data_IF_965785254739
#
_entry.id   IF_965785254739
#
_cell.length_a   1.000
_cell.length_b   1.000
_cell.length_c   1.000
_cell.angle_alpha   90.00
_cell.angle_beta   90.00
_cell.angle_gamma   90.00
#
_symmetry.space_group_name_H-M   'P 1'
#
loop_
_entity.id
_entity.type
_entity.pdbx_description
1 polymer ?
#
# COMPACT_ATOMS: atom_id res chain seq x y z
N UNK A 1 -3.99 -11.33 -8.00
CA UNK A 1 -5.36 -12.46 -7.42
C UNK A 1 -6.14 -11.92 -6.35
N UNK A 2 -7.00 -11.15 -6.92
CA UNK A 2 -8.26 -10.24 -5.89
C UNK A 2 -9.24 -11.77 -5.97
N UNK A 3 -9.64 -12.45 -4.31
CA UNK A 3 -10.79 -12.88 -4.14
C UNK A 3 -11.35 -12.11 -3.34
N UNK A 4 -12.82 -11.78 -3.55
CA UNK A 4 -13.66 -11.52 -2.92
C UNK A 4 -13.40 -10.13 -1.86
N UNK A 5 -12.67 -9.56 -2.26
CA UNK A 5 -13.00 -7.90 -1.35
C UNK A 5 -14.49 -7.47 -1.67
N UNK A 6 -14.89 -6.96 -0.32
CA UNK A 6 -16.34 -5.95 -0.48
C UNK A 6 -15.99 -5.01 -2.05
N UNK A 7 -14.62 -4.60 -1.88
CA UNK A 7 -14.84 -3.21 -3.38
C UNK A 7 -15.05 -4.14 -5.15
N UNK A 8 -15.12 -5.57 -5.19
CA UNK A 8 -15.23 -6.30 -5.90
C UNK A 8 -16.85 -6.22 -6.95
N UNK A 9 -17.55 -5.52 -5.78
CA UNK A 9 -18.90 -5.77 -6.11
C UNK A 9 -19.76 -3.89 -6.00
N UNK A 10 -18.94 -2.77 -6.18
CA UNK A 10 -18.61 -1.84 -5.80
C UNK A 10 -18.28 -0.62 -6.81
N UNK A 11 -18.52 0.58 -6.76
CA UNK A 11 -18.19 1.45 -7.76
C UNK A 11 -16.49 1.51 -7.86
N UNK A 12 -16.00 0.96 -6.39
CA UNK A 12 -14.46 1.28 -6.46
C UNK A 12 -13.64 -0.03 -7.22
N UNK A 13 -14.64 -0.91 -7.62
CA UNK A 13 -13.38 -1.72 -9.02
C UNK A 13 -14.05 -1.21 -9.98
N UNK A 14 -15.03 -0.09 -10.79
CA UNK A 14 -14.94 0.99 -11.97
C UNK A 14 -14.02 1.18 -11.98
N UNK A 15 -13.88 2.45 -11.11
CA UNK A 15 -12.76 3.50 -10.93
C UNK A 15 -11.33 3.12 -11.27
N UNK A 16 -10.82 1.39 -10.40
CA UNK A 16 -9.96 0.41 -10.85
C UNK A 16 -9.30 -0.02 -11.90
N UNK A 17 -11.23 -0.29 -12.76
CA UNK A 17 -10.74 -0.62 -13.68
C UNK A 17 -10.77 0.28 -14.79
N UNK A 18 -11.24 1.04 -14.65
CA UNK A 18 -11.06 2.35 -15.87
C UNK A 18 -9.55 2.86 -15.78
N UNK A 19 -8.67 2.90 -14.38
CA UNK A 19 -7.29 3.42 -14.90
C UNK A 19 -5.96 2.25 -14.84
N UNK A 20 -6.58 0.52 -14.36
CA UNK A 20 -5.87 -0.26 -14.15
C UNK A 20 -6.32 -1.56 -14.77
N UNK A 21 -7.37 -1.18 -15.57
CA UNK A 21 -7.58 -2.44 -16.33
C UNK A 21 -7.12 -3.21 -17.73
N UNK A 22 -6.18 -2.28 -18.25
CA UNK A 22 -5.42 -2.93 -19.10
C UNK A 22 -4.15 -3.53 -18.74
N UNK A 23 -3.81 -2.62 -17.66
CA UNK A 23 -2.33 -2.99 -17.00
C UNK A 23 -2.36 -4.15 -16.53
N UNK A 24 -0.87 -5.17 -16.81
CA UNK A 24 -1.20 -6.72 -15.58
C UNK A 24 -0.61 -5.53 -13.59
N UNK A 25 -1.74 -5.59 -13.27
CA UNK A 25 -1.48 -4.82 -11.97
C UNK A 25 -2.04 -6.01 -10.95
N UNK A 26 -1.28 -5.62 -9.81
CA UNK A 26 -2.04 -6.53 -8.94
C UNK A 26 -1.84 -5.59 -7.54
N UNK A 27 -3.00 -5.36 -6.52
CA UNK A 27 -2.85 -4.53 -5.43
C UNK A 27 -2.12 -5.68 -3.54
N UNK A 28 -1.50 -5.48 -3.26
CA UNK A 28 -0.80 -6.24 -2.09
C UNK A 28 -1.36 -5.31 -0.87
N UNK A 29 -1.97 -4.33 -0.84
CA UNK A 29 -2.46 -3.21 -0.10
C UNK A 29 -3.29 -4.28 1.29
N UNK A 30 -3.02 -4.23 2.65
CA UNK A 30 -3.16 -4.66 3.74
C UNK A 30 -4.29 -3.67 4.53
N UNK A 31 -4.91 -3.95 4.80
CA UNK A 31 -6.19 -2.42 5.88
C UNK A 31 -5.35 -2.63 7.09
N UNK A 32 -5.32 -1.33 7.36
CA UNK A 32 -4.59 -1.31 8.82
C UNK A 32 -2.79 -1.61 9.03
N UNK A 33 -2.24 -1.68 7.63
CA UNK A 33 -1.01 -1.70 7.90
C UNK A 33 -0.38 -0.31 8.24
N UNK A 34 0.81 -0.14 8.96
CA UNK A 34 1.68 0.61 9.27
C UNK A 34 2.84 0.48 8.36
N UNK A 35 3.33 1.73 8.26
CA UNK A 35 5.09 1.75 6.95
C UNK A 35 5.90 0.27 7.34
N UNK A 36 6.12 0.46 9.07
CA UNK A 36 7.13 -1.03 9.23
C UNK A 36 5.98 -2.49 8.92
N UNK A 37 4.96 -2.29 9.20
CA UNK A 37 4.12 -3.64 8.63
C UNK A 37 4.71 -3.58 7.07
N UNK A 38 4.76 -2.59 5.97
CA UNK A 38 4.55 -3.04 4.68
C UNK A 38 6.49 -3.13 4.72
N UNK A 39 7.53 -2.49 5.14
CA UNK A 39 8.51 -2.97 5.47
C UNK A 39 9.21 -4.20 5.46
N UNK A 40 8.28 -5.28 6.57
CA UNK A 40 8.87 -5.93 7.34
C UNK A 40 8.48 -7.47 5.83
N UNK A 41 7.07 -7.09 5.39
CA UNK A 41 6.74 -7.61 4.21
C UNK A 41 7.79 -7.81 2.81
N UNK A 42 8.26 -6.35 2.68
CA UNK A 42 9.03 -6.26 2.00
C UNK A 42 10.18 -7.29 1.85
N UNK A 43 10.66 -7.37 3.19
CA UNK A 43 12.14 -8.37 3.87
C UNK A 43 11.92 -9.25 3.90
N UNK A 44 10.22 -9.71 4.09
CA UNK A 44 9.88 -11.21 4.27
C UNK A 44 9.19 -11.67 3.30
N UNK A 45 9.68 -11.53 2.17
CA UNK A 45 9.03 -11.88 0.90
C UNK A 45 7.54 -11.48 0.44
N UNK A 46 6.79 -11.09 1.14
CA UNK A 46 5.71 -10.47 0.53
C UNK A 46 5.19 -10.14 -0.36
N UNK A 47 6.44 -9.78 -1.47
CA UNK A 47 6.74 -9.27 -2.61
C UNK A 47 8.06 -10.04 -3.60
N UNK A 48 8.45 -11.28 -3.14
CA UNK A 48 9.12 -12.45 -3.28
C UNK A 48 8.87 -12.87 -5.05
N UNK A 49 9.57 -12.84 -5.96
CA UNK A 49 9.60 -13.01 -7.63
C UNK A 49 8.80 -12.00 -8.17
N UNK A 50 8.12 -11.11 -7.51
CA UNK A 50 7.86 -9.83 -8.62
C UNK A 50 8.73 -9.23 -9.00
N UNK A 51 8.47 -8.38 -10.71
CA UNK A 51 9.49 -7.76 -11.13
C UNK A 51 8.53 -6.47 -12.02
N UNK A 52 8.16 -5.80 -10.61
CA UNK A 52 7.24 -4.89 -11.30
C UNK A 52 8.23 -3.70 -12.03
N UNK A 53 7.27 -2.76 -13.01
CA UNK A 53 8.48 -2.12 -13.78
C UNK A 53 7.88 -0.26 -12.67
N UNK A 54 6.47 -0.65 -12.32
CA UNK A 54 6.18 0.76 -11.40
C UNK A 54 5.54 -0.03 -9.79
N UNK A 55 5.64 0.78 -9.25
CA UNK A 55 5.08 0.40 -7.91
C UNK A 55 4.81 1.73 -7.27
N UNK A 56 3.40 1.62 -7.00
CA UNK A 56 2.67 2.32 -5.95
C UNK A 56 2.26 2.39 -4.51
N UNK A 57 3.31 3.64 -4.37
CA UNK A 57 3.05 2.99 -2.36
C UNK A 57 2.47 3.99 -1.81
N UNK A 58 1.46 3.54 -0.88
CA UNK A 58 0.44 4.75 -0.43
C UNK A 58 0.27 4.16 1.15
N UNK A 59 1.23 4.60 2.01
CA UNK A 59 1.43 3.99 3.54
C UNK A 59 1.57 5.60 4.86
N UNK A 60 0.95 5.12 5.61
CA UNK A 60 1.04 6.56 6.95
C UNK A 60 0.12 6.83 7.52
N UNK A 61 -0.88 6.40 7.16
CA UNK A 61 -2.21 6.98 7.72
C UNK A 61 -2.07 6.11 9.24
N UNK A 62 -2.23 4.97 8.90
CA UNK A 62 -2.02 4.33 10.12
C UNK A 62 -0.74 4.16 11.52
N UNK A 63 0.14 5.26 11.12
CA UNK A 63 1.50 5.35 11.60
C UNK A 63 0.66 6.57 13.17
N UNK A 64 -0.17 7.31 12.45
CA UNK A 64 -0.56 8.11 13.51
C UNK A 64 -1.41 8.11 15.32
N UNK A 65 -1.69 6.56 15.24
CA UNK A 65 -2.29 6.33 16.32
C UNK A 65 -0.82 5.97 17.18
N UNK A 66 0.52 6.02 16.92
CA UNK A 66 1.54 5.21 17.46
C UNK A 66 2.72 6.24 17.75
N UNK A 67 2.87 7.65 16.97
CA UNK A 67 3.64 8.78 16.98
C UNK A 67 2.48 10.20 17.84
N UNK A 68 3.21 10.90 18.54
CA UNK A 68 2.54 12.27 18.87
C UNK A 68 2.47 13.18 17.81
N UNK A 69 3.41 12.99 16.63
CA UNK A 69 3.50 13.80 15.81
C UNK A 69 2.62 13.28 14.40
N UNK A 70 1.40 14.45 14.00
CA UNK A 70 0.65 13.88 13.34
C UNK A 70 0.59 15.17 11.90
N UNK A 71 -0.28 14.71 11.08
CA UNK A 71 -0.09 15.86 9.84
C UNK A 71 1.27 15.26 8.17
N UNK A 72 0.95 16.21 7.34
CA UNK A 72 1.99 15.78 6.76
C UNK A 72 3.54 15.60 6.41
N UNK A 73 3.92 16.65 7.56
CA UNK A 73 5.28 16.99 7.51
C UNK A 73 6.24 15.26 8.34
N UNK A 74 4.83 14.93 9.28
CA UNK A 74 5.43 13.59 10.22
C UNK A 74 5.30 12.23 9.50
N UNK A 75 3.90 12.50 8.45
CA UNK A 75 4.05 11.25 7.15
C UNK A 75 5.41 11.53 6.64
N UNK A 76 5.81 12.41 5.86
CA UNK A 76 7.00 12.71 4.64
C UNK A 76 8.04 11.96 5.97
N UNK A 77 8.50 12.51 7.13
CA UNK A 77 9.20 11.83 8.01
C UNK A 77 9.45 10.31 7.63
N UNK A 78 8.96 9.66 8.18
CA UNK A 78 8.14 8.70 8.53
C UNK A 78 8.69 7.60 7.18
N UNK A 79 8.40 8.02 6.27
CA UNK A 79 8.61 7.91 4.84
C UNK A 79 10.36 7.84 4.62
N UNK A 80 11.11 8.51 5.08
CA UNK A 80 12.25 8.64 5.25
C UNK A 80 12.78 8.27 6.01
N UNK A 81 12.97 7.69 7.08
CA UNK A 81 13.02 7.16 8.09
C UNK A 81 12.89 5.62 7.96
N UNK A 82 12.37 5.36 7.33
CA UNK A 82 11.53 3.51 7.91
C UNK A 82 12.21 3.18 5.89
N UNK A 83 12.70 3.89 4.81
CA UNK A 83 13.32 3.40 3.64
C UNK A 83 14.79 3.81 3.10
N UNK A 84 15.65 3.60 4.36
CA UNK A 84 17.12 3.68 4.15
C UNK A 84 18.00 2.22 3.82
#
# INVERSE_FOLDING_TARGET
MWWGSVLDRGSLNSAWREVFGELKVINIGIGGDKAQNVLWRLDHGGVAGLQPRVIVLMIGNNNMFFVPETGVEAAAAGVQGEFR
#
